data_IF_725835489209
#
_entry.id   IF_725835489209
#
_cell.length_a   1.000
_cell.length_b   1.000
_cell.length_c   1.000
_cell.angle_alpha   90.00
_cell.angle_beta   90.00
_cell.angle_gamma   90.00
#
_symmetry.space_group_name_H-M   'P 1'
#
loop_
_entity.id
_entity.type
_entity.pdbx_description
1 polymer ?
#
# COMPACT_ATOMS: atom_id res chain seq x y z
N UNK A 1 -5.67 -17.85 27.24
CA UNK A 1 -6.45 -17.98 25.90
C UNK A 1 -5.69 -19.48 25.24
N UNK A 2 -7.04 -20.33 24.68
CA UNK A 2 -6.35 -21.43 24.38
C UNK A 2 -5.44 -21.38 22.88
N UNK A 3 -4.99 -22.07 22.90
CA UNK A 3 -3.75 -22.19 21.62
C UNK A 3 -4.42 -23.28 20.09
N UNK A 4 -5.05 -23.04 19.26
CA UNK A 4 -5.31 -23.34 17.83
C UNK A 4 -4.06 -23.97 17.29
N UNK A 5 -3.79 -24.80 16.94
CA UNK A 5 -2.43 -25.81 16.80
C UNK A 5 -3.01 -25.70 15.40
N UNK A 6 -2.11 -25.56 14.25
CA UNK A 6 -2.31 -26.51 12.99
C UNK A 6 -2.54 -27.36 12.71
N UNK A 7 -2.64 -28.28 12.02
CA UNK A 7 -3.47 -29.18 11.60
C UNK A 7 -2.07 -30.01 10.99
N UNK A 8 -1.63 -31.51 11.48
CA UNK A 8 -0.49 -32.05 11.09
C UNK A 8 -0.55 -32.03 9.64
N UNK A 9 -1.29 -32.47 8.88
CA UNK A 9 -2.45 -32.90 7.69
C UNK A 9 -2.45 -31.68 6.73
N UNK A 10 -1.52 -30.56 6.80
CA UNK A 10 -1.70 -29.29 5.74
C UNK A 10 -1.04 -29.65 4.37
N UNK A 11 -1.66 -29.46 3.24
CA UNK A 11 -1.32 -29.21 1.97
C UNK A 11 0.21 -28.67 1.96
N UNK A 12 1.37 -29.42 0.45
CA UNK A 12 2.19 -28.50 0.58
C UNK A 12 2.25 -27.26 0.04
N UNK A 13 0.99 -27.11 -0.76
CA UNK A 13 0.66 -25.61 -1.21
C UNK A 13 0.38 -24.80 -0.39
N UNK A 14 -0.61 -25.16 0.82
CA UNK A 14 -0.60 -24.39 2.00
C UNK A 14 0.19 -23.74 2.72
N UNK A 15 1.51 -25.03 2.88
CA UNK A 15 2.80 -25.03 3.24
C UNK A 15 3.85 -23.63 2.51
N UNK A 16 4.26 -23.99 1.64
CA UNK A 16 4.47 -23.14 0.54
C UNK A 16 4.19 -21.61 0.50
N UNK A 17 3.12 -21.75 0.39
CA UNK A 17 2.18 -20.05 0.82
C UNK A 17 2.39 -19.51 2.00
N UNK A 18 2.50 -20.12 3.08
CA UNK A 18 2.65 -19.75 4.86
C UNK A 18 4.24 -19.42 4.43
N UNK A 19 4.96 -20.21 4.20
CA UNK A 19 6.58 -19.66 4.39
C UNK A 19 6.58 -18.62 3.21
N UNK A 20 6.33 -18.36 1.82
CA UNK A 20 6.26 -17.00 1.51
C UNK A 20 5.70 -15.84 1.73
N UNK A 21 4.55 -16.00 2.39
CA UNK A 21 3.55 -15.20 3.22
C UNK A 21 4.96 -14.56 4.12
N UNK A 22 5.55 -15.12 5.26
CA UNK A 22 6.31 -14.98 5.93
C UNK A 22 7.97 -14.54 5.91
N UNK A 23 7.96 -14.40 4.39
CA UNK A 23 9.33 -13.78 3.92
C UNK A 23 9.02 -12.66 3.70
N UNK A 24 7.97 -12.33 2.85
CA UNK A 24 7.37 -11.10 2.59
C UNK A 24 6.74 -9.72 4.01
N UNK A 25 6.56 -10.76 4.91
CA UNK A 25 5.95 -10.21 6.44
C UNK A 25 6.99 -9.83 6.62
N UNK A 26 7.64 -10.31 6.82
CA UNK A 26 9.25 -10.29 7.94
C UNK A 26 10.53 -9.46 7.26
N UNK A 27 9.98 -9.44 5.78
CA UNK A 27 11.06 -8.64 4.74
C UNK A 27 10.68 -7.13 5.27
N UNK A 28 9.02 -7.21 5.12
CA UNK A 28 8.30 -6.18 5.33
C UNK A 28 8.84 -5.08 6.98
N UNK A 29 8.85 -5.66 8.18
CA UNK A 29 8.45 -5.27 9.18
C UNK A 29 10.27 -5.31 9.32
N UNK A 30 11.49 -6.52 9.11
CA UNK A 30 12.64 -6.40 9.53
C UNK A 30 13.88 -6.22 8.79
N UNK A 31 13.16 -5.99 7.65
CA UNK A 31 14.27 -5.03 6.62
C UNK A 31 14.79 -4.20 7.12
N UNK A 32 13.86 -2.95 7.49
CA UNK A 32 14.09 -1.94 7.94
C UNK A 32 14.98 -1.64 8.81
N UNK A 33 15.10 -2.67 9.92
CA UNK A 33 15.87 -2.60 10.69
C UNK A 33 17.02 -2.81 10.64
N UNK A 34 17.09 -4.25 10.46
CA UNK A 34 18.09 -5.22 9.84
C UNK A 34 19.20 -4.53 9.13
N UNK A 35 18.74 -3.79 8.10
CA UNK A 35 19.09 -2.76 6.76
C UNK A 35 20.11 -1.81 7.80
N UNK A 36 19.91 -1.02 8.71
CA UNK A 36 20.72 -0.10 9.51
C UNK A 36 21.49 -0.80 10.08
N UNK A 37 21.23 -2.13 11.05
CA UNK A 37 22.64 -2.75 11.59
C UNK A 37 23.26 -3.56 10.21
N UNK A 38 23.25 -4.16 9.84
CA UNK A 38 23.80 -4.09 8.39
C UNK A 38 25.24 -3.14 7.86
N UNK A 39 24.44 -1.92 7.76
CA UNK A 39 25.16 -0.96 7.26
C UNK A 39 26.36 -1.09 8.58
N UNK A 40 25.60 -0.39 9.64
CA UNK A 40 26.68 0.22 10.90
C UNK A 40 27.53 -0.75 11.04
N UNK A 41 27.81 -2.60 11.38
CA UNK A 41 27.90 -3.52 11.44
C UNK A 41 28.97 -3.39 10.05
N UNK A 42 28.70 -3.21 8.87
CA UNK A 42 29.53 -2.81 7.75
C UNK A 42 30.49 -1.79 8.24
N UNK A 43 30.55 -0.68 8.77
CA UNK A 43 31.26 0.32 8.63
C UNK A 43 32.03 0.13 9.82
N UNK A 44 31.64 -0.44 10.93
CA UNK A 44 32.36 -0.45 12.16
C UNK A 44 33.65 -1.66 12.10
N UNK A 45 32.84 -2.57 11.62
CA UNK A 45 33.31 -3.95 11.70
C UNK A 45 34.69 -4.76 10.10
N UNK A 46 33.74 -3.91 9.00
CA UNK A 46 34.12 -4.29 7.30
C UNK A 46 35.63 -4.19 7.39
N UNK A 47 36.24 -4.42 6.71
CA UNK A 47 37.69 -3.91 5.75
C UNK A 47 37.27 -3.08 4.81
N UNK A 48 38.55 -2.41 4.68
CA UNK A 48 38.69 -1.07 3.84
C UNK A 48 37.57 -1.04 2.28
N UNK A 49 37.68 -2.17 1.79
CA UNK A 49 36.92 -2.13 0.83
C UNK A 49 35.42 -2.34 1.04
N UNK A 50 34.73 -2.97 1.70
CA UNK A 50 33.65 -2.94 2.30
C UNK A 50 32.75 -1.70 2.29
N UNK A 51 34.05 -0.83 3.83
CA UNK A 51 33.37 0.54 4.03
C UNK A 51 33.22 1.36 3.02
N UNK A 52 34.26 1.32 2.10
CA UNK A 52 34.05 2.24 0.77
C UNK A 52 33.09 1.75 -0.11
N UNK A 53 32.70 0.84 -0.63
CA UNK A 53 31.33 0.13 -1.42
C UNK A 53 30.20 0.72 -0.16
N UNK A 54 30.24 0.14 0.97
CA UNK A 54 28.83 0.98 2.10
C UNK A 54 28.70 2.57 1.74
N UNK A 55 29.94 3.77 2.11
CA UNK A 55 29.89 4.92 1.87
C UNK A 55 29.54 5.26 0.15
N UNK A 56 29.88 4.65 -0.89
CA UNK A 56 29.31 5.13 -1.73
C UNK A 56 27.79 4.44 -2.42
N UNK A 57 27.82 3.39 -2.02
CA UNK A 57 25.93 3.26 -1.99
C UNK A 57 25.53 4.07 -1.46
N UNK A 58 25.62 4.69 0.15
CA UNK A 58 24.99 5.79 0.93
C UNK A 58 24.96 6.66 0.39
N UNK A 59 26.05 7.38 -0.74
CA UNK A 59 26.01 8.70 -1.12
C UNK A 59 25.36 8.49 -2.42
N UNK A 60 25.49 7.36 -2.83
CA UNK A 60 24.70 7.43 -4.21
C UNK A 60 23.27 7.12 -3.74
N UNK A 61 22.65 6.38 -2.83
CA UNK A 61 21.12 6.59 -2.40
C UNK A 61 20.44 7.88 -1.94
N UNK A 62 21.16 8.76 -1.24
CA UNK A 62 20.79 10.08 -1.09
C UNK A 62 20.65 10.52 -2.21
N UNK A 63 21.85 10.84 -3.24
CA UNK A 63 21.92 11.76 -4.11
C UNK A 63 20.47 11.46 -5.32
N UNK A 64 20.69 10.27 -5.76
CA UNK A 64 19.65 9.54 -6.59
C UNK A 64 18.02 10.11 -5.84
N UNK A 65 18.33 9.66 -4.90
CA UNK A 65 16.59 10.37 -3.68
C UNK A 65 16.62 11.52 -3.98
N UNK A 66 17.41 12.57 -4.06
CA UNK A 66 17.12 13.93 -3.37
C UNK A 66 16.68 14.62 -4.76
N UNK A 67 17.48 13.87 -6.17
CA UNK A 67 17.48 14.54 -7.44
C UNK A 67 16.33 13.73 -8.03
N UNK A 68 15.94 12.72 -7.35
CA UNK A 68 14.81 11.86 -8.56
C UNK A 68 13.85 11.04 -7.52
N UNK A 69 13.67 11.49 -6.36
CA UNK A 69 12.49 11.30 -4.97
C UNK A 69 12.67 9.24 -4.76
N UNK A 70 13.61 8.65 -5.67
CA UNK A 70 14.03 7.25 -6.13
C UNK A 70 12.90 6.94 -6.55
N UNK A 71 12.13 7.62 -7.67
CA UNK A 71 11.13 7.07 -8.55
C UNK A 71 12.15 6.17 -9.44
N UNK A 72 11.17 4.86 -10.22
CA UNK A 72 11.26 4.58 -11.29
C UNK A 72 9.76 4.93 -12.23
N UNK A 73 10.29 4.68 -13.42
CA UNK A 73 9.01 5.66 -14.01
C UNK A 73 8.42 4.02 -14.90
N UNK A 74 8.49 3.13 -15.31
CA UNK A 74 8.10 1.81 -15.46
C UNK A 74 7.64 0.64 -14.22
N UNK A 75 6.92 0.12 -14.44
CA UNK A 75 6.13 -1.10 -13.69
C UNK A 75 7.35 -2.30 -12.62
N UNK A 76 8.79 -1.41 -12.73
CA UNK A 76 10.00 -2.04 -11.86
C UNK A 76 10.20 -2.50 -12.38
N UNK A 77 10.71 -4.19 -11.83
CA UNK A 77 11.66 -5.08 -12.77
C UNK A 77 10.40 -6.15 -12.63
N UNK A 78 10.02 -6.57 -14.60
CA UNK A 78 8.76 -7.00 -14.86
C UNK A 78 8.90 -8.49 -14.54
N UNK A 79 9.98 -9.04 -14.77
CA UNK A 79 9.92 -10.74 -15.07
C UNK A 79 10.14 -11.42 -13.45
N UNK A 80 10.12 -10.20 -12.36
CA UNK A 80 9.52 -10.24 -11.03
C UNK A 80 8.13 -10.59 -10.88
N UNK A 81 7.47 -9.93 -11.25
CA UNK A 81 5.73 -9.37 -11.27
C UNK A 81 4.85 -10.25 -11.53
N UNK A 82 4.74 -11.51 -12.15
CA UNK A 82 4.71 -12.71 -12.59
C UNK A 82 4.51 -13.97 -12.17
N UNK A 83 5.70 -14.21 -11.50
CA UNK A 83 5.92 -15.13 -11.25
C UNK A 83 5.38 -16.38 -10.05
N UNK A 84 5.48 -17.52 -9.77
CA UNK A 84 5.36 -18.76 -8.89
C UNK A 84 5.24 -18.02 -7.52
N UNK A 85 5.97 -16.77 -7.06
CA UNK A 85 6.20 -16.76 -6.01
C UNK A 85 5.40 -15.82 -5.61
N UNK A 86 4.89 -14.37 -6.35
CA UNK A 86 4.27 -13.76 -5.99
C UNK A 86 2.58 -14.28 -5.91
N UNK A 87 2.36 -15.26 -7.04
CA UNK A 87 1.08 -16.01 -7.20
C UNK A 87 0.51 -16.79 -5.61
N UNK A 88 2.34 -17.46 -5.55
CA UNK A 88 1.47 -17.81 -3.64
C UNK A 88 1.42 -17.05 -2.53
N UNK A 89 1.87 -15.69 -2.70
CA UNK A 89 1.70 -14.85 -1.74
C UNK A 89 -0.20 -14.80 -2.06
N UNK A 90 -0.22 -14.16 -3.05
CA UNK A 90 -1.92 -13.82 -3.57
C UNK A 90 -2.71 -14.65 -3.26
N UNK A 91 -2.08 -16.26 -3.59
CA UNK A 91 -3.12 -17.34 -3.04
C UNK A 91 -3.18 -17.34 -1.30
N UNK A 92 -2.30 -17.04 -0.28
CA UNK A 92 -2.33 -16.66 0.95
C UNK A 92 -3.81 -16.02 1.06
N UNK A 93 -4.12 -15.00 0.52
CA UNK A 93 -5.18 -14.30 0.73
C UNK A 93 -6.54 -14.54 -0.25
N UNK A 94 -6.66 -15.40 -1.19
CA UNK A 94 -7.41 -15.34 -1.85
C UNK A 94 -7.68 -14.15 -2.79
N UNK A 95 -6.80 -13.33 -2.88
CA UNK A 95 -6.78 -12.00 -3.47
C UNK A 95 -7.95 -11.60 -4.77
N UNK A 96 -8.81 -10.80 -4.46
CA UNK A 96 -9.80 -10.56 -6.11
C UNK A 96 -9.35 -9.21 -6.14
N UNK A 97 -9.68 -8.65 -7.55
CA UNK A 97 -9.90 -7.43 -7.88
C UNK A 97 -10.87 -7.00 -8.61
N UNK A 98 -12.35 -6.43 -8.18
CA UNK A 98 -13.11 -6.22 -8.68
C UNK A 98 -13.24 -4.67 -9.52
N UNK A 99 -13.20 -4.52 -10.60
CA UNK A 99 -13.64 -3.87 -11.47
C UNK A 99 -14.87 -3.14 -11.94
N UNK A 100 -15.47 -1.39 -11.58
CA UNK A 100 -16.85 -1.07 -11.50
C UNK A 100 -16.88 -0.19 -12.59
N UNK A 101 -15.98 0.18 -13.04
CA UNK A 101 -16.09 1.29 -13.85
C UNK A 101 -14.64 0.70 -15.33
N UNK A 102 -14.99 1.45 -16.26
CA UNK A 102 -13.82 1.75 -17.54
C UNK A 102 -12.44 2.87 -16.76
N UNK A 103 -11.53 2.48 -16.86
CA UNK A 103 -10.26 3.50 -17.10
C UNK A 103 -9.52 3.86 -18.07
N UNK A 104 -10.09 5.18 -18.98
CA UNK A 104 -9.26 5.22 -20.08
C UNK A 104 -7.62 5.46 -20.04
N UNK A 105 -7.00 4.98 -21.17
CA UNK A 105 -5.39 5.23 -20.70
C UNK A 105 -5.02 6.47 -21.02
N UNK A 106 -5.93 7.38 -21.31
CA UNK A 106 -5.81 9.04 -21.77
C UNK A 106 -5.23 9.72 -20.97
N UNK A 107 -5.51 9.89 -19.36
CA UNK A 107 -4.90 10.58 -18.19
C UNK A 107 -4.79 9.77 -16.89
N UNK A 108 -3.85 10.20 -16.23
CA UNK A 108 -3.15 9.78 -14.83
C UNK A 108 -4.50 9.96 -13.62
N UNK A 109 -4.54 8.77 -12.57
CA UNK A 109 -5.09 8.65 -11.76
C UNK A 109 -4.64 8.09 -10.69
N UNK A 110 -5.71 9.10 -9.46
CA UNK A 110 -5.16 8.87 -8.28
C UNK A 110 -5.83 7.47 -7.33
N UNK A 111 -5.57 6.50 -7.47
CA UNK A 111 -6.26 5.29 -6.74
C UNK A 111 -6.34 5.65 -4.93
N UNK A 112 -7.35 6.50 -4.69
CA UNK A 112 -7.95 7.12 -3.60
C UNK A 112 -8.29 5.48 -2.31
N UNK A 113 -7.37 4.99 -1.88
CA UNK A 113 -7.84 3.44 -1.32
C UNK A 113 -7.82 3.14 0.32
N UNK A 114 -8.77 2.60 0.35
CA UNK A 114 -9.53 2.40 2.01
C UNK A 114 -10.02 1.02 2.11
N UNK A 115 -9.81 0.21 3.17
CA UNK A 115 -9.06 0.81 4.63
C UNK A 115 -7.63 0.60 4.40
N UNK A 116 -6.98 1.15 5.11
CA UNK A 116 -5.37 0.70 4.92
C UNK A 116 -4.85 -0.39 5.58
N UNK A 117 -5.28 -0.87 6.62
CA UNK A 117 -5.24 -2.25 7.37
C UNK A 117 -3.74 -1.66 7.95
N UNK A 118 -3.02 -2.64 8.12
CA UNK A 118 -1.53 -2.77 9.05
C UNK A 118 -0.48 -2.39 8.21
N UNK A 119 -0.62 -3.26 6.59
CA UNK A 119 0.30 -3.22 5.99
C UNK A 119 -0.45 -2.77 4.43
N UNK A 120 -1.40 -2.68 3.81
CA UNK A 120 -2.20 -2.93 2.47
C UNK A 120 -1.97 -3.04 1.83
N UNK A 121 -2.09 -4.59 2.02
CA UNK A 121 -1.68 -6.28 1.25
C UNK A 121 -2.40 -6.45 0.58
N UNK A 122 -4.07 -6.08 0.05
CA UNK A 122 -4.97 -6.04 -1.26
C UNK A 122 -4.10 -5.09 -2.14
N UNK A 123 -3.57 -3.82 -2.05
CA UNK A 123 -3.54 -2.94 -2.63
C UNK A 123 -1.70 -3.24 -3.42
N UNK A 124 -0.72 -3.60 -2.38
CA UNK A 124 0.68 -4.17 -2.58
C UNK A 124 -0.06 -5.37 -3.22
N UNK A 125 -0.73 -6.47 -3.45
CA UNK A 125 -0.81 -7.39 -4.29
C UNK A 125 -1.48 -7.14 -5.57
N UNK A 126 -2.30 -6.61 -5.66
CA UNK A 126 -2.71 -6.29 -6.84
C UNK A 126 -2.10 -5.40 -8.04
N UNK A 127 -1.50 -4.12 -7.37
CA UNK A 127 -0.40 -3.05 -7.62
C UNK A 127 0.73 -3.19 -7.83
N UNK A 128 1.47 -3.68 -6.69
CA UNK A 128 3.06 -4.09 -6.38
C UNK A 128 3.37 -5.30 -7.35
N UNK A 129 3.04 -6.42 -6.43
CA UNK A 129 3.80 -7.50 -6.81
C UNK A 129 3.44 -8.53 -7.64
N UNK A 130 1.75 -9.32 -7.85
CA UNK A 130 1.34 -9.84 -8.58
C UNK A 130 0.24 -9.26 -9.24
N UNK A 131 0.76 -8.32 -10.51
CA UNK A 131 -0.04 -7.46 -11.14
C UNK A 131 -0.86 -7.76 -12.48
N UNK A 132 -0.72 -8.96 -13.04
CA UNK A 132 -1.69 -9.99 -13.89
C UNK A 132 -2.81 -9.48 -14.15
N UNK A 133 -3.56 -9.61 -13.01
CA UNK A 133 -5.10 -9.43 -12.68
C UNK A 133 -5.07 -8.02 -13.04
N UNK A 134 -4.44 -6.74 -12.72
CA UNK A 134 -4.48 -5.61 -12.74
C UNK A 134 -4.13 -4.97 -14.62
N UNK A 135 -3.43 -5.64 -14.99
CA UNK A 135 -2.91 -5.28 -16.50
C UNK A 135 -4.30 -6.06 -17.33
N UNK A 136 -4.83 -7.27 -17.12
CA UNK A 136 -5.81 -7.60 -17.64
C UNK A 136 -7.07 -6.82 -17.09
N UNK A 137 -7.30 -6.02 -16.41
CA UNK A 137 -8.47 -5.45 -16.35
C UNK A 137 -8.39 -3.46 -16.52
N UNK A 138 -7.29 -3.34 -16.23
CA UNK A 138 -6.69 -2.40 -16.75
C UNK A 138 -5.19 -1.94 -17.81
N UNK A 139 -6.04 -2.27 -19.12
CA UNK A 139 -4.85 -2.65 -19.96
C UNK A 139 -4.25 -1.12 -20.07
N UNK A 140 -2.64 -0.76 -20.34
CA UNK A 140 -1.62 0.47 -20.64
C UNK A 140 -2.07 0.92 -19.54
N UNK A 141 -2.73 0.60 -18.41
CA UNK A 141 -2.30 1.38 -16.99
C UNK A 141 -1.12 0.89 -16.62
N UNK A 142 -0.19 1.59 -15.57
CA UNK A 142 0.71 1.21 -15.26
C UNK A 142 0.01 1.18 -13.72
N UNK A 143 0.72 -0.01 -12.85
CA UNK A 143 -0.34 0.45 -11.41
C UNK A 143 1.25 0.75 -10.63
N UNK A 144 1.30 1.47 -9.75
CA UNK A 144 2.19 2.61 -8.92
C UNK A 144 1.02 2.26 -7.57
N UNK A 145 2.29 2.10 -6.08
CA UNK A 145 1.33 1.92 -4.76
C UNK A 145 2.67 3.09 -3.83
N UNK A 146 1.76 3.95 -3.78
CA UNK A 146 2.30 5.02 -2.79
C UNK A 146 3.06 4.00 -1.24
N UNK A 147 4.06 4.45 -1.15
CA UNK A 147 4.25 4.24 0.28
C UNK A 147 5.10 5.64 0.77
N UNK A 148 5.43 5.52 2.33
CA UNK A 148 6.02 6.91 3.10
C UNK A 148 7.04 6.93 2.31
N UNK A 149 7.94 8.32 2.32
CA UNK A 149 8.66 8.45 1.99
C UNK A 149 10.39 7.79 2.30
N UNK A 150 10.46 7.97 3.61
CA UNK A 150 11.03 7.44 4.44
C UNK A 150 11.63 6.01 4.30
N UNK A 151 10.76 5.29 3.42
CA UNK A 151 11.29 4.04 3.16
C UNK A 151 12.16 4.30 2.09
N UNK A 152 12.17 5.39 1.58
CA UNK A 152 13.43 5.15 0.38
C UNK A 152 14.32 5.62 0.85
N UNK A 153 15.11 6.22 2.10
CA UNK A 153 16.09 6.59 2.63
C UNK A 153 16.74 5.25 3.15
N UNK A 154 15.96 3.76 3.34
CA UNK A 154 16.26 2.67 4.26
C UNK A 154 17.06 2.01 3.14
N UNK A 155 18.72 1.98 3.85
CA UNK A 155 19.37 0.97 2.57
C UNK A 155 18.90 -0.61 2.23
N UNK A 156 18.94 -1.19 0.83
CA UNK A 156 18.32 -2.26 0.70
C UNK A 156 16.90 -2.64 0.30
N UNK A 157 15.86 -1.68 1.26
CA UNK A 157 14.96 -1.87 1.45
C UNK A 157 14.02 -1.11 0.31
N UNK A 158 14.82 -0.09 -0.36
CA UNK A 158 14.65 1.19 -1.28
C UNK A 158 15.03 0.34 -2.42
N UNK A 159 15.75 -0.59 -2.83
CA UNK A 159 15.95 -1.60 -4.13
C UNK A 159 14.38 -2.17 -4.22
N UNK A 160 14.01 -2.89 -2.76
CA UNK A 160 13.13 -3.85 -3.14
C UNK A 160 11.81 -3.13 -3.82
N UNK A 161 11.78 -1.63 -2.93
CA UNK A 161 10.34 -1.13 -3.14
C UNK A 161 10.31 -0.76 -4.76
N UNK A 162 11.13 0.02 -5.06
CA UNK A 162 12.18 0.50 -6.64
C UNK A 162 11.60 -0.83 -7.59
N UNK A 163 11.92 -2.75 -7.11
CA UNK A 163 12.33 -3.20 -7.93
C UNK A 163 10.36 -3.61 -7.99
N UNK A 164 10.05 -3.13 -6.85
CA UNK A 164 8.06 -3.40 -6.43
C UNK A 164 7.53 -2.45 -7.14
N UNK A 165 8.04 -1.29 -7.89
CA UNK A 165 7.30 -0.26 -8.52
C UNK A 165 6.92 0.66 -7.65
N UNK A 166 7.18 0.72 -6.26
CA UNK A 166 6.34 1.63 -5.58
C UNK A 166 6.99 2.67 -5.18
N UNK A 167 6.14 3.75 -5.12
CA UNK A 167 6.46 5.70 -5.04
C UNK A 167 6.24 5.76 -3.96
N UNK A 168 6.92 7.44 -3.96
CA UNK A 168 7.22 7.78 -2.36
C UNK A 168 5.57 8.46 -2.65
N UNK A 169 5.13 8.43 -1.82
CA UNK A 169 4.14 10.00 -1.35
C UNK A 169 3.89 10.78 -1.20
N UNK A 170 5.60 11.25 -1.19
CA UNK A 170 6.08 12.76 -1.36
C UNK A 170 5.26 13.59 -2.20
N UNK A 171 4.78 15.14 -1.87
CA UNK A 171 4.33 16.11 -3.02
C UNK A 171 5.05 15.68 -4.50
N UNK A 172 6.01 15.73 -4.49
CA UNK A 172 7.14 15.92 -5.62
C UNK A 172 7.37 14.64 -6.80
N UNK A 173 6.96 13.53 -6.31
CA UNK A 173 6.98 11.99 -6.65
C UNK A 173 5.47 11.85 -7.49
N UNK A 174 4.48 12.20 -6.32
CA UNK A 174 2.97 12.54 -6.71
C UNK A 174 3.01 13.42 -7.98
N UNK A 175 3.98 14.55 -7.78
CA UNK A 175 3.38 15.45 -9.28
C UNK A 175 4.02 14.52 -10.28
N UNK A 176 5.24 14.38 -10.22
CA UNK A 176 6.17 13.48 -11.22
C UNK A 176 5.36 12.67 -12.16
N UNK A 177 4.72 11.51 -10.92
CA UNK A 177 3.84 10.26 -11.87
C UNK A 177 2.89 10.38 -11.99
N UNK A 178 2.13 11.99 -11.93
CA UNK A 178 0.69 12.20 -12.28
C UNK A 178 0.33 13.44 -13.23
N UNK A 179 1.85 13.60 -14.06
CA UNK A 179 1.70 15.04 -14.39
C UNK A 179 2.66 14.06 -16.17
N UNK A 180 3.20 13.03 -16.02
CA UNK A 180 3.76 12.02 -17.22
C UNK A 180 2.65 12.33 -18.63
N UNK A 181 3.11 12.10 -19.27
CA UNK A 181 2.71 12.22 -20.83
C UNK A 181 1.71 11.34 -20.90
N UNK A 182 0.77 11.22 -21.72
CA UNK A 182 -0.34 10.27 -22.01
C UNK A 182 -0.20 9.66 -23.57
N UNK A 183 0.48 10.45 -24.43
CA UNK A 183 0.99 10.14 -25.33
C UNK A 183 1.67 9.12 -26.32
N UNK A 184 1.10 7.84 -26.39
CA UNK A 184 1.71 6.59 -26.77
C UNK A 184 3.10 6.93 -27.08
N UNK A 185 3.37 8.20 -28.10
CA UNK A 185 4.95 8.05 -28.78
C UNK A 185 5.94 8.70 -27.69
N UNK A 186 5.66 9.61 -26.72
CA UNK A 186 5.98 9.78 -25.82
C UNK A 186 7.33 9.21 -25.13
N UNK A 187 8.48 9.37 -24.76
CA UNK A 187 9.72 8.59 -24.90
C UNK A 187 9.04 7.78 -23.18
N UNK A 188 8.53 8.41 -22.21
CA UNK A 188 8.13 7.79 -20.46
C UNK A 188 7.31 6.70 -21.38
N UNK A 189 6.71 6.46 -22.67
CA UNK A 189 5.37 5.17 -22.80
C UNK A 189 6.15 4.48 -23.56
N UNK A 190 7.08 4.19 -23.55
CA UNK A 190 8.49 3.10 -24.84
C UNK A 190 7.83 1.46 -24.30
N UNK A 191 7.84 1.74 -23.00
CA UNK A 191 7.30 0.37 -22.14
C UNK A 191 5.50 -0.29 -22.59
N UNK A 192 5.10 0.52 -23.95
CA UNK A 192 3.89 0.16 -24.04
C UNK A 192 2.74 0.66 -23.16
N UNK A 193 2.81 1.60 -21.89
CA UNK A 193 1.64 2.08 -21.29
C UNK A 193 1.74 3.72 -21.52
N UNK A 194 0.45 4.06 -21.42
CA UNK A 194 -0.14 5.56 -21.34
C UNK A 194 -0.41 6.26 -20.13
N UNK A 195 -0.91 5.86 -19.31
CA UNK A 195 -1.10 6.20 -18.05
C UNK A 195 -0.73 5.51 -16.77
N UNK A 196 -0.29 6.04 -15.79
CA UNK A 196 -0.40 6.33 -14.49
C UNK A 196 -1.45 5.92 -13.46
N UNK A 197 -1.84 4.81 -12.76
CA UNK A 197 -2.27 4.82 -11.69
C UNK A 197 -2.27 4.63 -10.50
N UNK A 198 -1.42 5.82 -9.52
CA UNK A 198 -1.06 5.68 -7.98
C UNK A 198 -1.82 5.59 -6.83
N UNK A 199 -2.21 4.48 -6.28
CA UNK A 199 -2.81 4.22 -5.46
C UNK A 199 -2.21 4.75 -3.98
N UNK A 200 -2.90 5.29 -3.29
CA UNK A 200 -2.76 6.58 -1.95
C UNK A 200 -3.61 5.33 -0.64
N UNK A 201 -3.08 4.78 0.32
CA UNK A 201 -3.60 4.35 1.28
C UNK A 201 -3.88 5.90 2.22
N UNK A 202 -5.13 6.50 1.59
CA UNK A 202 -5.01 8.01 2.16
C UNK A 202 -4.94 7.99 3.69
N UNK A 203 -5.90 7.10 4.71
CA UNK A 203 -5.66 7.47 6.00
C UNK A 203 -4.54 7.03 6.70
N UNK A 204 -3.56 6.53 5.61
CA UNK A 204 -1.94 6.26 6.37
C UNK A 204 -1.44 5.75 7.96
N UNK A 205 -0.68 6.29 8.93
CA UNK A 205 -0.34 5.59 10.12
C UNK A 205 -1.73 5.82 11.27
N UNK A 206 -2.47 7.14 11.05
CA UNK A 206 -3.50 6.72 11.68
C UNK A 206 -4.71 5.90 11.03
N UNK A 207 -4.93 5.86 10.32
CA UNK A 207 -5.61 4.38 9.93
C UNK A 207 -5.06 3.10 10.42
N UNK A 208 -4.00 3.02 10.16
CA UNK A 208 -3.69 1.83 10.41
C UNK A 208 -3.33 1.61 12.39
N UNK A 209 -3.57 2.20 12.78
CA UNK A 209 -3.21 2.39 14.12
C UNK A 209 -4.39 2.24 14.56
N UNK A 210 -5.73 2.29 13.79
CA UNK A 210 -7.37 2.18 14.01
C UNK A 210 -7.64 0.66 13.45
N UNK A 211 -6.75 0.23 13.07
CA UNK A 211 -7.59 -1.48 12.40
C UNK A 211 -7.38 -2.36 12.84
N UNK A 212 -8.45 -2.81 12.88
CA UNK A 212 -9.15 -4.14 13.97
C UNK A 212 -9.95 -4.62 13.38
N UNK A 213 -10.03 -6.15 13.28
CA UNK A 213 -11.06 -6.67 12.87
C UNK A 213 -12.48 -7.16 12.84
N UNK A 214 -13.16 -6.63 11.78
CA UNK A 214 -14.31 -6.22 11.74
C UNK A 214 -15.31 -4.78 11.73
N UNK A 215 -13.76 -3.87 11.76
CA UNK A 215 -14.22 -2.66 12.01
C UNK A 215 -13.87 -1.98 10.71
N UNK A 216 -14.53 -1.56 9.69
CA UNK A 216 -14.62 -0.05 8.96
C UNK A 216 -14.50 1.03 9.36
N UNK A 217 -13.04 1.55 9.65
CA UNK A 217 -12.81 3.10 10.17
C UNK A 217 -11.90 3.55 9.36
N UNK A 218 -12.53 4.26 8.67
CA UNK A 218 -11.75 5.31 7.54
C UNK A 218 -11.12 6.59 8.57
N UNK A 219 -10.03 7.18 8.29
CA UNK A 219 -9.65 8.39 8.87
C UNK A 219 -9.74 9.46 7.20
N UNK A 220 -10.70 10.01 7.10
CA UNK A 220 -11.02 10.78 5.71
C UNK A 220 -11.06 11.98 5.76
N UNK A 221 -12.58 12.34 6.84
CA UNK A 221 -12.91 13.28 6.75
C UNK A 221 -12.24 14.78 6.73
N UNK A 222 -10.93 14.57 7.58
CA UNK A 222 -10.26 16.27 7.28
C UNK A 222 -8.88 15.16 6.29
N UNK A 223 -8.69 14.64 5.08
CA UNK A 223 -7.99 14.08 4.53
C UNK A 223 -7.69 14.60 3.15
N UNK A 224 -7.79 15.88 2.73
CA UNK A 224 -8.32 16.40 1.60
C UNK A 224 -6.79 16.70 0.68
N UNK A 225 -5.54 16.00 1.29
CA UNK A 225 -4.77 16.29 0.18
C UNK A 225 -4.27 15.44 -0.87
N UNK A 226 -4.75 14.48 -1.15
CA UNK A 226 -5.15 13.51 -2.51
C UNK A 226 -5.87 14.30 -3.58
N UNK A 227 -6.92 14.82 -2.83
CA UNK A 227 -8.19 15.53 -3.83
C UNK A 227 -7.02 16.92 -4.22
N UNK A 228 -7.00 17.73 -3.63
CA UNK A 228 -5.53 19.08 -3.86
C UNK A 228 -4.85 18.39 -4.88
N UNK A 229 -4.51 17.22 -4.66
CA UNK A 229 -3.41 16.77 -5.52
C UNK A 229 -4.23 16.49 -6.73
N UNK A 230 -4.96 16.08 -6.89
CA UNK A 230 -5.80 15.47 -8.29
C UNK A 230 -6.06 16.37 -8.47
N UNK A 231 -6.65 17.63 -8.15
CA UNK A 231 -6.78 19.32 -8.83
C UNK A 231 -5.67 19.64 -9.78
N UNK A 232 -4.26 19.56 -9.02
CA UNK A 232 -3.48 20.14 -9.35
C UNK A 232 -2.57 19.74 -10.47
N UNK A 233 -2.91 18.14 -10.35
CA UNK A 233 -1.93 17.41 -11.58
C UNK A 233 -3.38 17.27 -12.85
N UNK A 234 -4.42 17.44 -12.63
CA UNK A 234 -5.52 17.02 -13.31
C UNK A 234 -5.73 15.32 -13.80
N UNK A 235 -5.35 14.66 -12.50
CA UNK A 235 -5.66 13.45 -12.38
C UNK A 235 -6.88 13.14 -12.05
N UNK A 236 -7.89 12.08 -12.56
CA UNK A 236 -8.99 11.92 -12.13
C UNK A 236 -8.56 10.79 -10.53
N UNK A 237 -9.47 11.16 -9.39
CA UNK A 237 -9.31 10.18 -8.35
C UNK A 237 -10.45 9.28 -8.50
N UNK A 238 -10.15 7.80 -8.46
CA UNK A 238 -11.07 6.76 -8.25
C UNK A 238 -10.83 5.92 -6.91
N UNK A 239 -12.43 6.03 -6.25
CA UNK A 239 -12.15 5.18 -5.15
C UNK A 239 -11.97 3.99 -5.29
N UNK A 240 -11.48 3.83 -4.09
CA UNK A 240 -10.97 2.17 -4.31
C UNK A 240 -11.27 1.35 -2.51
N UNK A 241 -12.19 0.05 -2.74
CA UNK A 241 -12.25 -0.02 -1.22
C UNK A 241 -11.74 -1.85 -1.15
N UNK A 242 -11.35 -2.33 -0.16
CA UNK A 242 -10.25 -3.32 0.03
C UNK A 242 -11.13 -4.45 1.64
N UNK A 243 -12.02 -5.45 1.27
CA UNK A 243 -13.02 -5.75 1.55
C UNK A 243 -11.97 -7.10 2.16
N UNK A 244 -12.03 -6.77 3.81
CA UNK A 244 -10.56 -8.45 4.35
C UNK A 244 -9.60 -7.80 4.90
N UNK A 245 -9.02 -6.81 4.10
CA UNK A 245 -7.92 -6.17 4.81
C UNK A 245 -7.55 -5.73 6.22
N UNK A 246 -8.78 -5.28 7.12
CA UNK A 246 -8.61 -4.94 8.46
C UNK A 246 -8.53 -6.60 8.83
N UNK A 247 -9.02 -7.92 8.58
CA UNK A 247 -9.17 -8.78 9.21
C UNK A 247 -8.06 -9.98 8.88
N UNK A 248 -6.76 -9.22 8.10
CA UNK A 248 -6.04 -10.02 8.16
C UNK A 248 -4.90 -9.75 9.35
N UNK A 249 -4.58 -8.94 10.35
CA UNK A 249 -4.16 -8.75 11.48
C UNK A 249 -5.38 -8.53 12.36
N UNK A 250 -4.73 -8.65 13.41
CA UNK A 250 -5.41 -8.19 15.05
C UNK A 250 -4.19 -6.90 15.45
N UNK A 251 -4.41 -6.21 16.38
CA UNK A 251 -3.86 -5.58 17.37
C UNK A 251 -3.53 -5.40 18.59
N UNK A 252 -2.45 -5.25 19.66
CA UNK A 252 -2.57 -5.48 21.08
C UNK A 252 -3.66 -3.66 21.16
N UNK A 253 -4.54 -4.01 21.85
CA UNK A 253 -6.09 -3.14 21.83
C UNK A 253 -5.61 -1.42 22.27
N UNK A 254 -5.39 -0.65 21.68
CA UNK A 254 -5.00 1.13 22.17
C UNK A 254 -6.14 1.79 21.90
N UNK A 255 -6.82 1.79 22.82
CA UNK A 255 -8.03 2.70 22.62
C UNK A 255 -7.56 4.74 23.12
N UNK A 256 -8.42 5.19 22.58
CA UNK A 256 -7.71 6.46 22.59
C UNK A 256 -6.85 7.18 24.08
N UNK A 257 -7.15 6.41 24.90
CA UNK A 257 -7.06 7.03 26.23
C UNK A 257 -5.92 6.16 27.08
N UNK A 258 -5.58 4.79 26.01
CA UNK A 258 -4.44 3.98 26.41
C UNK A 258 -3.24 4.85 26.79
N UNK A 259 -2.77 4.34 27.74
CA UNK A 259 -0.48 4.70 27.12
C UNK A 259 -0.01 4.14 26.23
N UNK A 260 -0.54 3.22 25.37
CA UNK A 260 0.22 2.91 23.90
C UNK A 260 -0.58 3.52 23.25
N UNK A 261 -1.57 3.88 23.16
CA UNK A 261 -1.91 5.08 22.09
C UNK A 261 -1.42 6.70 22.09
N UNK A 262 -1.45 7.21 23.56
CA UNK A 262 -0.36 7.76 23.64
C UNK A 262 1.26 7.86 22.95
N UNK A 263 1.59 6.63 23.59
CA UNK A 263 3.02 6.44 22.79
C UNK A 263 3.48 6.55 21.72
N UNK A 264 2.08 5.80 21.01
CA UNK A 264 1.99 5.56 19.43
C UNK A 264 1.60 7.10 18.55
N UNK A 265 1.19 7.84 19.06
CA UNK A 265 1.14 8.74 18.96
C UNK A 265 2.36 10.06 18.66
N UNK A 266 2.97 10.04 19.47
CA UNK A 266 4.14 10.81 19.69
C UNK A 266 5.23 10.27 18.87
N UNK A 267 5.02 9.23 18.89
CA UNK A 267 6.30 8.39 17.50
C UNK A 267 5.59 8.74 16.34
N UNK A 268 4.29 8.59 15.87
CA UNK A 268 3.85 9.12 14.79
C UNK A 268 3.76 10.48 14.33
N UNK A 269 3.82 11.56 15.47
CA UNK A 269 4.14 12.50 15.38
C UNK A 269 5.30 12.95 14.69
N UNK A 270 6.33 12.51 15.71
CA UNK A 270 8.03 13.31 15.83
C UNK A 270 8.45 12.30 14.15
N UNK A 271 8.21 11.00 13.73
CA UNK A 271 8.43 10.68 12.65
C UNK A 271 7.53 10.06 11.61
N UNK A 272 6.59 10.15 11.42
CA UNK A 272 5.51 9.82 10.17
C UNK A 272 5.36 8.47 10.35
N UNK A 273 5.47 7.71 11.08
CA UNK A 273 5.44 6.21 11.28
C UNK A 273 4.56 5.31 12.26
N UNK A 274 3.47 4.86 12.31
CA UNK A 274 2.63 3.84 13.28
C UNK A 274 3.39 3.20 14.20
N UNK A 275 3.67 2.85 15.24
CA UNK A 275 4.34 1.63 15.57
C UNK A 275 3.49 0.50 16.08
N UNK A 276 3.16 -0.07 15.42
CA UNK A 276 1.76 -1.00 15.07
C UNK A 276 2.66 -2.30 15.75
N UNK A 277 1.80 -3.01 16.87
CA UNK A 277 2.12 -4.25 17.63
C UNK A 277 1.27 -5.36 16.72
N UNK A 278 0.62 -5.79 15.38
CA UNK A 278 0.56 -6.32 15.26
C UNK A 278 0.88 -7.86 16.22
N UNK A 279 -1.08 -8.43 15.91
CA UNK A 279 -1.25 -9.64 16.55
C UNK A 279 -2.02 -10.90 15.39
N UNK A 280 -1.20 -11.82 14.33
CA UNK A 280 -1.80 -12.68 13.42
C UNK A 280 -1.44 -13.63 13.99
N UNK A 281 -0.91 -14.84 13.50
CA UNK A 281 -0.86 -16.21 13.78
C UNK A 281 0.64 -16.63 13.45
N UNK A 282 0.97 -18.16 13.75
CA UNK A 282 2.05 -18.62 13.85
C UNK A 282 2.10 -19.42 12.75
N UNK A 283 3.35 -20.27 11.89
CA UNK A 283 3.83 -20.98 11.71
C UNK A 283 2.78 -22.38 11.49
N UNK A 284 2.72 -22.62 12.87
CA UNK A 284 2.47 -23.73 13.29
C UNK A 284 1.11 -23.90 14.41
N UNK A 285 0.44 -22.09 14.64
CA UNK A 285 -0.66 -22.09 15.32
C UNK A 285 -1.34 -21.26 14.48
N UNK A 286 -2.62 -20.62 15.01
CA UNK A 286 -3.63 -19.91 14.29
C UNK A 286 -4.55 -18.86 15.38
N UNK A 287 -3.34 -18.97 16.60
CA UNK A 287 -4.09 -17.76 17.46
C UNK A 287 -3.10 -16.87 17.86
N UNK A 288 -1.57 -16.76 17.77
CA UNK A 288 -1.15 -15.69 18.06
C UNK A 288 0.59 -15.89 16.87
N UNK A 289 1.06 -14.49 16.16
CA UNK A 289 2.33 -14.74 16.00
C UNK A 289 2.78 -13.53 15.17
N UNK A 290 3.41 -13.56 14.26
CA UNK A 290 3.40 -12.22 13.43
C UNK A 290 3.32 -12.28 11.78
N UNK A 291 2.91 -14.07 11.42
CA UNK A 291 2.01 -14.17 9.89
C UNK A 291 0.84 -13.42 10.22
N UNK A 292 0.00 -12.94 9.08
CA UNK A 292 -1.36 -12.73 8.83
C UNK A 292 -2.20 -13.88 8.64
N UNK A 293 -3.25 -13.28 9.06
CA UNK A 293 -4.52 -14.28 8.99
C UNK A 293 -4.92 -14.74 7.71
N UNK A 294 -5.09 -15.95 7.51
CA UNK A 294 -5.30 -16.63 6.33
C UNK A 294 -7.14 -15.73 5.78
N UNK A 295 -7.23 -14.81 5.29
CA UNK A 295 -8.35 -13.78 4.95
C UNK A 295 -8.08 -13.83 3.52
N UNK A 296 -10.01 -13.97 3.04
CA UNK A 296 -9.96 -13.15 1.68
C UNK A 296 -10.08 -12.02 1.41
N UNK A 297 -8.87 -10.98 0.60
CA UNK A 297 -9.23 -9.71 0.39
C UNK A 297 -9.94 -9.54 -0.59
N UNK A 298 -10.46 -8.53 -0.80
CA UNK A 298 -11.64 -8.49 -1.84
C UNK A 298 -11.09 -6.85 -2.40
N UNK A 299 -10.83 -6.50 -3.43
CA UNK A 299 -10.21 -4.90 -3.99
C UNK A 299 -11.36 -4.50 -4.79
N UNK A 300 -12.22 -3.76 -4.62
CA UNK A 300 -13.13 -2.86 -5.36
C UNK A 300 -12.75 -1.47 -5.92
N UNK A 301 -12.41 -1.42 -7.07
CA UNK A 301 -12.09 -0.44 -7.53
C UNK A 301 -13.35 0.21 -8.68
N UNK A 302 -13.53 1.41 -8.15
CA UNK A 302 -14.84 2.52 -8.39
C UNK A 302 -15.04 2.82 -9.43
N UNK A 303 -15.99 4.12 -9.94
CA UNK A 303 -15.93 4.92 -11.22
C UNK A 303 -14.97 6.38 -10.92
N UNK A 304 -13.66 7.05 -12.01
CA UNK A 304 -13.23 7.82 -11.60
C UNK A 304 -14.50 8.76 -11.26
N UNK A 305 -13.77 10.23 -11.09
CA UNK A 305 -14.25 11.20 -10.35
C UNK A 305 -13.29 12.32 -11.32
N UNK A 306 -13.70 12.92 -12.08
CA UNK A 306 -13.31 13.68 -13.20
C UNK A 306 -12.99 15.36 -12.35
N UNK A 307 -11.55 15.58 -12.33
CA UNK A 307 -11.26 17.37 -11.80
C UNK A 307 -11.02 18.40 -12.78
N UNK A 308 -11.49 19.08 -12.59
CA UNK A 308 -10.58 21.01 -13.55
C UNK A 308 -9.36 20.82 -12.57
N UNK A 309 -8.42 21.15 -13.64
CA UNK A 309 -7.33 21.25 -13.70
C UNK A 309 -6.72 22.38 -12.90
N UNK A 310 -6.35 23.27 -11.32
CA UNK A 310 -5.93 24.06 -11.50
C UNK A 310 -4.65 24.15 -10.05
N UNK A 311 -3.69 24.79 -10.56
CA UNK A 311 -2.65 25.27 -9.52
C UNK A 311 -2.97 26.02 -8.47
N UNK A 312 -4.07 26.44 -8.13
CA UNK A 312 -4.48 26.79 -6.86
C UNK A 312 -5.87 26.20 -6.42
N UNK A 313 -6.04 25.26 -6.01
CA UNK A 313 -7.12 23.95 -5.56
C UNK A 313 -8.11 25.31 -5.05
N UNK A 314 -9.13 25.69 -5.00
CA UNK A 314 -10.15 26.57 -4.45
C UNK A 314 -10.75 25.31 -3.43
N UNK A 315 -11.20 25.82 -2.20
CA UNK A 315 -11.21 25.12 -0.93
C UNK A 315 -12.70 24.62 -1.70
N UNK A 316 -13.74 25.48 -1.71
CA UNK A 316 -15.49 24.81 -1.53
C UNK A 316 -15.33 23.89 -2.99
N UNK A 317 -14.43 24.06 -3.84
CA UNK A 317 -14.20 22.79 -5.16
C UNK A 317 -13.78 21.65 -4.98
N UNK A 318 -12.67 21.72 -3.92
CA UNK A 318 -11.69 20.49 -2.90
C UNK A 318 -12.80 20.08 -2.13
N UNK A 319 -13.61 20.37 -1.35
CA UNK A 319 -14.60 20.26 0.00
C UNK A 319 -15.56 19.33 -1.23
N UNK A 320 -16.17 19.73 -2.49
CA UNK A 320 -17.15 19.34 -3.27
C UNK A 320 -16.87 17.79 -3.69
N UNK A 321 -15.56 18.04 -4.47
CA UNK A 321 -14.64 16.55 -4.96
C UNK A 321 -14.77 15.83 -3.77
N UNK A 322 -14.33 16.04 -2.75
CA UNK A 322 -14.29 15.37 -1.16
C UNK A 322 -15.35 14.93 -0.91
N UNK A 323 -16.29 15.00 -0.56
CA UNK A 323 -17.50 14.67 -0.83
C UNK A 323 -18.20 13.66 -2.18
N UNK A 324 -17.74 13.70 -2.85
CA UNK A 324 -18.20 12.97 -4.02
C UNK A 324 -17.25 11.25 -3.57
N UNK A 325 -15.71 11.84 -3.15
CA UNK A 325 -15.13 10.54 -2.69
C UNK A 325 -15.88 9.68 -1.79
N UNK A 326 -16.13 10.87 -0.33
CA UNK A 326 -16.75 10.19 1.20
C UNK A 326 -17.90 9.51 -0.09
N UNK A 327 -18.76 9.88 -0.36
CA UNK A 327 -20.42 8.98 -1.25
C UNK A 327 -20.28 7.66 -1.89
N UNK A 328 -19.05 7.65 -2.93
CA UNK A 328 -18.63 6.81 -3.80
C UNK A 328 -18.32 5.43 -2.56
N UNK A 329 -17.15 6.12 -1.55
CA UNK A 329 -16.91 4.97 -0.74
C UNK A 329 -17.88 4.37 -0.02
N UNK A 330 -19.63 4.92 0.40
CA UNK A 330 -20.27 4.66 1.02
C UNK A 330 -20.76 3.53 0.58
N UNK A 331 -21.18 4.23 -1.22
CA UNK A 331 -21.88 3.68 -2.05
C UNK A 331 -21.27 1.79 -2.16
N UNK A 332 -19.66 1.83 -2.61
CA UNK A 332 -19.31 1.03 -2.52
C UNK A 332 -19.32 0.35 -1.49
N UNK A 333 -18.98 0.38 0.10
CA UNK A 333 -19.25 -0.49 1.04
C UNK A 333 -20.62 -1.40 1.19
N UNK A 334 -21.62 -0.38 0.52
CA UNK A 334 -23.46 -0.78 1.17
C UNK A 334 -24.00 -1.82 -0.15
N UNK A 335 -23.07 -1.62 -1.39
CA UNK A 335 -23.25 -2.32 -2.27
C UNK A 335 -22.52 -3.56 -1.81
N UNK A 336 -21.31 -3.80 -1.57
CA UNK A 336 -20.96 -5.37 -1.66
C UNK A 336 -20.43 -5.71 -0.14
N UNK A 337 -20.73 -5.08 0.65
CA UNK A 337 -20.46 -5.56 2.42
C UNK A 337 -21.59 -6.73 2.72
N UNK A 338 -22.54 -7.25 2.14
CA UNK A 338 -23.39 -8.32 2.26
C UNK A 338 -22.49 -9.24 1.63
N UNK A 339 -21.85 -8.98 0.55
CA UNK A 339 -21.07 -10.30 0.23
C UNK A 339 -20.01 -10.56 0.72
N UNK A 340 -19.28 -9.64 0.72
CA UNK A 340 -17.77 -9.86 1.71
C UNK A 340 -17.35 -9.49 2.61
N UNK A 341 -18.33 -9.44 3.60
CA UNK A 341 -18.40 -9.28 4.87
C UNK A 341 -19.21 -10.47 6.00
N UNK A 342 -18.51 -11.34 6.56
CA UNK A 342 -19.30 -12.17 7.50
C UNK A 342 -19.76 -11.78 8.61
N UNK A 343 -21.39 -11.61 8.41
CA UNK A 343 -22.36 -11.35 9.32
C UNK A 343 -22.44 -9.88 9.25
N UNK A 344 -22.31 -9.57 8.22
CA UNK A 344 -22.57 -7.77 7.63
C UNK A 344 -23.69 -7.09 8.25
N UNK A 345 -24.92 -7.45 8.78
CA UNK A 345 -25.65 -6.86 8.81
C UNK A 345 -25.54 -5.62 10.17
N UNK A 346 -24.92 -5.96 10.84
CA UNK A 346 -24.39 -4.88 12.15
C UNK A 346 -22.84 -3.66 11.62
N UNK A 347 -22.21 -3.90 10.95
CA UNK A 347 -20.83 -3.54 10.59
C UNK A 347 -21.66 -2.60 9.34
N UNK A 348 -21.16 -1.66 9.79
CA UNK A 348 -20.97 -0.11 9.59
C UNK A 348 -20.06 0.52 9.18
N UNK A 349 -19.67 1.34 7.68
CA UNK A 349 -19.13 1.87 8.17
C UNK A 349 -18.66 3.58 8.33
N UNK A 350 -17.33 3.42 9.11
CA UNK A 350 -17.48 4.51 10.06
C UNK A 350 -16.15 5.33 9.61
N UNK A 351 -16.69 6.81 9.03
CA UNK A 351 -15.65 7.93 8.43
C UNK A 351 -15.48 9.07 9.03
N UNK A 352 -13.71 9.19 9.49
CA UNK A 352 -13.70 10.12 10.62
C UNK A 352 -12.76 11.21 10.09
#
# INVERSE_FOLDING_TARGET
MKIEWAPLKVPPARRLQTMITALFTMAFFVLLFSSYLFVAGSLIYGGLILRSLILIYLVYMYLDHKRTHSIIDSNGWMLNRTNTLYRSYRNYFPVELVKTAELPANRNYILASFPHGILGTGIGINMGVEISKWLELFPQIRPKVGTLDQHFLVPFMREVLRAWGLVSVSKEALIHMLTKSNDPKHADNRDGFTSNAVAILVGGAQEAMDSHPGQYILTLKSRKGFVKMAIRTGSSIVPSFSFGEVDIFDQVANPPDSLLRRVQSVVKKLTGVAPLIPVGRGFFNYTFGFLPQRRRIVQVVGAPIDVVKSDQPDAAYVDKVHGQVMEALEKIFDQYKEQYIPHSKNTKLVIH
#
